data_IF_179694043420
#
_entry.id   IF_179694043420
#
_cell.length_a   1.000
_cell.length_b   1.000
_cell.length_c   1.000
_cell.angle_alpha   90.00
_cell.angle_beta   90.00
_cell.angle_gamma   90.00
#
_symmetry.space_group_name_H-M   'P 1'
#
loop_
_entity.id
_entity.type
_entity.pdbx_description
1 polymer ?
#
# COMPACT_ATOMS: atom_id res chain seq x y z
N UNK A 1 -3.75 -16.35 -5.00
CA UNK A 1 -2.42 -17.08 -6.23
C UNK A 1 -1.50 -17.70 -5.50
N UNK A 2 -0.88 -18.72 -6.09
CA UNK A 2 0.04 -19.70 -5.91
C UNK A 2 0.87 -19.60 -7.30
N UNK A 3 2.36 -18.90 -6.40
CA UNK A 3 3.32 -19.34 -7.69
C UNK A 3 2.72 -18.77 -8.84
N UNK A 4 2.83 -17.44 -8.28
CA UNK A 4 1.88 -16.61 -9.47
C UNK A 4 0.94 -17.18 -10.58
N UNK A 5 0.37 -18.41 -10.31
CA UNK A 5 -0.88 -18.22 -10.69
C UNK A 5 -2.57 -18.64 -10.47
N UNK A 6 -3.20 -17.50 -11.12
CA UNK A 6 -4.71 -17.67 -10.04
C UNK A 6 -5.24 -18.94 -9.88
N UNK A 7 -5.79 -19.14 -8.81
CA UNK A 7 -6.04 -20.62 -8.27
C UNK A 7 -7.88 -20.56 -7.72
N UNK A 8 -7.76 -19.07 -7.57
CA UNK A 8 -9.88 -18.84 -8.08
C UNK A 8 -9.93 -17.31 -8.63
N UNK A 9 -11.21 -17.21 -9.01
CA UNK A 9 -11.33 -15.66 -9.58
C UNK A 9 -12.71 -16.05 -10.12
N UNK A 10 -13.37 -15.91 -8.82
CA UNK A 10 -14.93 -15.68 -8.93
C UNK A 10 -15.46 -14.09 -7.58
N UNK A 11 -16.43 -14.50 -7.50
CA UNK A 11 -17.78 -13.64 -6.51
C UNK A 11 -16.94 -14.24 -4.88
N UNK A 12 -16.86 -13.43 -4.01
CA UNK A 12 -16.75 -13.79 -2.90
C UNK A 12 -18.07 -14.70 -2.18
N UNK A 13 -18.94 -15.05 -2.93
CA UNK A 13 -20.23 -15.50 -2.72
C UNK A 13 -19.89 -16.90 -2.86
N UNK A 14 -19.30 -17.20 -4.59
CA UNK A 14 -19.12 -18.47 -5.20
C UNK A 14 -17.85 -19.26 -4.52
N UNK A 15 -16.97 -18.42 -3.57
CA UNK A 15 -16.30 -19.78 -3.20
C UNK A 15 -16.36 -20.82 -2.34
N UNK A 16 -17.61 -20.60 -1.88
CA UNK A 16 -17.85 -22.11 -0.64
C UNK A 16 -18.55 -22.82 -1.69
N UNK A 17 -19.50 -22.63 -2.60
CA UNK A 17 -20.39 -23.66 -3.68
C UNK A 17 -18.42 -24.02 -4.38
N UNK A 18 -17.75 -23.59 -4.84
CA UNK A 18 -16.76 -23.87 -5.80
C UNK A 18 -15.68 -24.66 -5.04
N UNK A 19 -15.30 -24.29 -3.49
CA UNK A 19 -14.29 -25.27 -3.03
C UNK A 19 -15.24 -26.87 -1.95
N UNK A 20 -16.71 -26.76 -2.20
CA UNK A 20 -17.57 -28.17 -2.32
C UNK A 20 -17.37 -28.65 -3.55
N UNK A 21 -17.37 -28.14 -4.51
CA UNK A 21 -17.38 -28.72 -6.11
C UNK A 21 -15.81 -29.50 -5.69
N UNK A 22 -14.79 -28.92 -5.35
CA UNK A 22 -13.31 -29.49 -5.67
C UNK A 22 -13.20 -30.40 -4.49
N UNK A 23 -14.21 -30.93 -3.69
CA UNK A 23 -14.00 -32.00 -2.38
C UNK A 23 -13.26 -31.02 -1.28
N UNK A 24 -13.45 -29.99 -1.20
CA UNK A 24 -12.30 -29.25 0.19
C UNK A 24 -13.77 -28.15 0.41
N UNK A 25 -14.60 -28.85 1.35
CA UNK A 25 -15.79 -28.05 2.15
C UNK A 25 -14.81 -27.48 3.56
N UNK A 26 -15.06 -26.03 3.12
CA UNK A 26 -14.50 -25.13 4.25
C UNK A 26 -15.68 -25.63 5.66
N UNK A 27 -14.67 -26.25 6.77
CA UNK A 27 -14.91 -26.03 8.43
C UNK A 27 -15.81 -24.86 8.70
N UNK A 28 -16.53 -24.95 9.49
CA UNK A 28 -17.50 -23.79 10.66
C UNK A 28 -16.39 -22.96 11.17
N UNK A 29 -15.48 -23.27 11.93
CA UNK A 29 -14.79 -22.76 12.44
C UNK A 29 -13.56 -21.81 11.89
N UNK A 30 -13.62 -21.41 10.75
CA UNK A 30 -12.60 -21.25 9.25
C UNK A 30 -13.49 -20.04 8.76
N UNK A 31 -12.96 -18.92 8.23
CA UNK A 31 -13.26 -18.52 7.25
C UNK A 31 -12.76 -18.80 6.05
N UNK A 32 -14.02 -18.58 4.78
CA UNK A 32 -13.91 -19.36 3.37
C UNK A 32 -12.48 -18.90 2.83
N UNK A 33 -11.87 -17.81 3.04
CA UNK A 33 -10.90 -16.57 2.60
C UNK A 33 -9.49 -17.27 3.00
N UNK A 34 -9.53 -17.52 4.38
CA UNK A 34 -8.30 -18.11 5.52
C UNK A 34 -8.07 -19.71 4.56
N UNK A 35 -8.90 -20.12 5.01
CA UNK A 35 -9.15 -21.90 4.37
C UNK A 35 -8.36 -21.94 3.02
N UNK A 36 -9.12 -21.18 2.11
CA UNK A 36 -8.20 -20.73 0.49
C UNK A 36 -7.07 -20.52 0.68
N UNK A 37 -6.60 -19.69 1.36
CA UNK A 37 -5.38 -19.32 1.50
C UNK A 37 -4.41 -20.63 2.77
N UNK A 38 -4.91 -21.36 3.22
CA UNK A 38 -4.26 -22.53 4.15
C UNK A 38 -3.93 -23.78 2.56
N UNK A 39 -5.05 -23.89 1.77
CA UNK A 39 -5.18 -24.93 0.51
C UNK A 39 -3.92 -24.73 -0.06
N UNK A 40 -3.72 -22.99 -0.78
CA UNK A 40 -2.83 -22.92 -1.65
C UNK A 40 -2.00 -22.67 -1.21
N UNK A 41 -1.07 -22.69 -0.13
CA UNK A 41 0.17 -22.90 0.55
C UNK A 41 0.14 -24.66 -0.18
N UNK A 42 -0.47 -25.44 0.03
CA UNK A 42 -0.22 -26.42 -0.10
C UNK A 42 -0.25 -27.12 -1.42
N UNK A 43 1.29 -27.28 -2.73
CA UNK A 43 0.98 -27.88 -4.05
C UNK A 43 -0.13 -28.59 -4.57
N UNK A 44 -0.17 -29.46 -3.77
CA UNK A 44 -1.24 -30.55 -3.91
C UNK A 44 -2.72 -30.20 -4.28
N UNK A 45 -2.74 -29.14 -3.21
CA UNK A 45 -4.20 -28.72 -3.35
C UNK A 45 -3.90 -27.21 -4.30
N UNK A 46 -3.28 -26.34 -4.01
CA UNK A 46 -3.11 -25.18 -5.02
C UNK A 46 -3.44 -25.72 -6.62
N UNK A 47 -2.58 -26.81 -6.92
CA UNK A 47 -3.05 -27.27 -8.49
C UNK A 47 -4.31 -28.01 -8.90
N UNK A 48 -4.86 -28.48 -7.87
CA UNK A 48 -6.17 -28.94 -8.23
C UNK A 48 -7.20 -27.77 -8.09
N UNK A 49 -6.86 -26.34 -7.69
CA UNK A 49 -7.85 -25.32 -7.44
C UNK A 49 -7.76 -24.76 -8.73
N UNK A 50 -6.25 -24.78 -9.10
CA UNK A 50 -5.74 -24.03 -10.48
C UNK A 50 -6.71 -24.64 -11.60
N UNK A 51 -6.50 -25.80 -11.62
CA UNK A 51 -7.20 -26.68 -12.86
C UNK A 51 -8.74 -26.81 -12.48
N UNK A 52 -9.49 -26.58 -11.11
CA UNK A 52 -11.13 -26.74 -11.22
C UNK A 52 -11.12 -24.58 -12.09
N UNK A 53 -10.57 -24.03 -11.48
CA UNK A 53 -10.66 -22.29 -12.14
C UNK A 53 -10.80 -22.10 -13.07
N UNK A 54 -9.25 -23.12 -14.05
CA UNK A 54 -9.04 -23.14 -15.51
C UNK A 54 -10.19 -23.74 -16.41
N UNK A 55 -11.19 -24.66 -15.58
CA UNK A 55 -12.26 -25.65 -16.40
C UNK A 55 -13.51 -24.81 -16.08
N UNK A 56 -13.70 -24.19 -15.11
CA UNK A 56 -15.10 -23.30 -15.32
C UNK A 56 -14.93 -21.86 -16.17
N UNK A 57 -15.73 -22.30 -17.29
CA UNK A 57 -16.02 -20.71 -18.42
C UNK A 57 -14.71 -19.90 -17.69
N UNK A 58 -13.75 -19.40 -18.43
CA UNK A 58 -13.17 -18.30 -17.96
C UNK A 58 -14.77 -16.99 -17.65
N UNK A 59 -14.81 -17.20 -16.12
CA UNK A 59 -15.23 -15.95 -15.93
C UNK A 59 -14.23 -14.57 -15.94
N UNK A 60 -14.51 -14.30 -17.24
CA UNK A 60 -14.15 -12.87 -17.82
C UNK A 60 -14.83 -12.01 -16.68
N UNK A 61 -13.67 -11.57 -15.89
CA UNK A 61 -13.90 -10.88 -15.09
C UNK A 61 -14.71 -9.66 -15.27
N UNK A 62 -16.25 -9.52 -15.76
CA UNK A 62 -17.11 -8.33 -15.77
C UNK A 62 -16.55 -8.17 -14.23
N UNK A 63 -15.76 -6.91 -13.96
CA UNK A 63 -15.69 -6.29 -12.78
C UNK A 63 -16.98 -5.65 -12.52
N UNK A 64 -18.12 -6.53 -12.03
CA UNK A 64 -19.05 -6.11 -11.39
C UNK A 64 -18.16 -5.22 -9.87
N UNK A 65 -18.33 -3.53 -10.55
CA UNK A 65 -17.40 -2.58 -9.66
C UNK A 65 -17.62 -3.07 -7.95
N UNK A 66 -17.02 -3.82 -8.08
CA UNK A 66 -16.20 -3.21 -6.71
C UNK A 66 -15.84 -2.43 -6.49
N UNK A 67 -16.50 -1.01 -5.60
CA UNK A 67 -15.91 0.70 -5.75
C UNK A 67 -15.03 0.73 -5.03
N UNK A 68 -13.89 0.06 -5.39
CA UNK A 68 -12.62 0.43 -5.95
C UNK A 68 -12.06 1.28 -6.33
N UNK A 69 -11.12 2.51 -5.86
CA UNK A 69 -10.37 3.32 -6.88
C UNK A 69 -10.10 3.11 -8.35
N UNK A 70 -11.48 3.22 -9.07
CA UNK A 70 -11.06 3.16 -10.71
C UNK A 70 -10.04 4.41 -10.98
N UNK A 71 -9.04 3.74 -11.53
CA UNK A 71 -7.91 4.45 -11.73
C UNK A 71 -8.42 5.33 -12.64
N UNK A 72 -8.76 6.46 -13.25
CA UNK A 72 -9.26 7.40 -14.44
C UNK A 72 -8.58 7.64 -15.28
N UNK A 73 -7.40 6.76 -15.39
CA UNK A 73 -6.02 6.21 -16.42
C UNK A 73 -7.11 5.53 -17.79
N UNK A 74 -7.63 5.09 -17.54
CA UNK A 74 -8.43 3.78 -18.12
C UNK A 74 -10.22 3.95 -18.88
N UNK A 75 -10.19 4.80 -17.85
CA UNK A 75 -12.18 5.08 -18.95
C UNK A 75 -12.04 6.16 -19.77
N UNK A 76 -12.42 5.73 -20.82
CA UNK A 76 -12.29 6.30 -22.14
C UNK A 76 -12.02 6.90 -22.72
N UNK A 77 -11.95 6.98 -23.71
CA UNK A 77 -11.03 7.01 -24.82
C UNK A 77 -10.07 8.72 -25.07
N UNK A 78 -8.87 8.60 -25.10
CA UNK A 78 -8.31 9.30 -25.98
C UNK A 78 -8.25 10.96 -25.77
N UNK A 79 -8.34 11.10 -24.64
CA UNK A 79 -7.75 12.60 -24.28
C UNK A 79 -6.49 12.87 -23.79
N UNK A 80 -5.84 13.79 -24.55
CA UNK A 80 -4.27 13.52 -24.23
C UNK A 80 -4.73 14.53 -22.64
N UNK A 81 -3.29 14.04 -22.08
CA UNK A 81 -3.79 14.34 -20.98
C UNK A 81 -2.59 15.64 -20.63
N UNK A 82 -3.76 16.79 -20.73
CA UNK A 82 -3.15 17.94 -19.74
C UNK A 82 -3.20 18.09 -18.62
N UNK A 83 -2.23 18.08 -17.93
CA UNK A 83 -1.58 17.77 -16.44
C UNK A 83 -2.85 18.97 -16.32
N UNK A 84 -3.80 18.42 -15.13
CA UNK A 84 -4.88 18.88 -14.67
C UNK A 84 -4.57 19.95 -13.38
N UNK A 85 -3.16 20.16 -13.30
CA UNK A 85 -2.69 20.68 -12.18
C UNK A 85 -1.65 21.37 -12.41
N UNK A 86 -1.22 22.82 -11.82
CA UNK A 86 -0.63 23.69 -12.36
C UNK A 86 1.01 23.31 -11.34
N UNK A 87 2.32 23.57 -11.70
CA UNK A 87 3.10 23.06 -11.66
C UNK A 87 3.29 23.72 -9.68
N UNK A 88 2.64 25.06 -9.43
CA UNK A 88 2.68 25.57 -8.04
C UNK A 88 2.08 24.92 -7.12
N UNK A 89 0.58 24.06 -7.56
CA UNK A 89 -0.50 23.02 -7.04
C UNK A 89 0.59 21.54 -6.27
N UNK A 90 0.95 21.13 -7.60
CA UNK A 90 1.97 20.36 -6.90
C UNK A 90 2.94 20.44 -6.22
N UNK A 91 3.57 21.57 -6.50
CA UNK A 91 4.31 21.63 -5.40
C UNK A 91 4.13 22.16 -3.91
N UNK A 92 3.27 22.67 -4.11
CA UNK A 92 2.83 23.05 -2.67
C UNK A 92 1.99 21.89 -1.72
N UNK A 93 1.59 21.05 -2.77
CA UNK A 93 1.00 19.65 -1.73
C UNK A 93 2.02 19.12 -1.79
N UNK A 94 3.04 18.36 -2.04
CA UNK A 94 4.13 17.84 -1.90
C UNK A 94 4.88 18.12 -0.98
N UNK A 95 5.28 19.99 -0.49
CA UNK A 95 5.82 20.25 -0.01
C UNK A 95 5.17 20.64 1.84
N UNK A 96 3.51 20.80 1.87
CA UNK A 96 2.88 20.29 2.68
C UNK A 96 3.11 18.99 3.22
N UNK A 97 3.16 17.89 2.39
CA UNK A 97 2.89 16.52 2.67
C UNK A 97 4.50 16.61 3.68
N UNK A 98 5.81 16.91 2.57
CA UNK A 98 6.77 17.11 3.28
C UNK A 98 7.01 17.53 4.67
N UNK A 99 6.69 18.70 4.46
CA UNK A 99 6.95 19.72 6.11
C UNK A 99 5.93 19.19 7.20
N UNK A 100 5.14 18.41 6.63
CA UNK A 100 4.03 17.65 7.84
C UNK A 100 4.98 16.44 8.31
N UNK A 101 5.35 15.26 7.26
CA UNK A 101 6.46 14.29 7.89
C UNK A 101 7.60 14.74 8.66
N UNK A 102 8.38 15.65 7.73
CA UNK A 102 9.02 16.28 8.61
C UNK A 102 8.84 17.02 10.39
N UNK A 103 7.58 17.15 10.21
CA UNK A 103 7.46 17.91 11.84
C UNK A 103 6.40 16.99 12.55
N UNK A 104 6.30 15.39 12.03
CA UNK A 104 6.15 14.81 13.14
C UNK A 104 7.26 13.78 13.58
N UNK A 105 8.41 14.37 12.77
CA UNK A 105 9.71 13.76 13.09
C UNK A 105 10.43 14.94 14.22
N UNK A 106 9.69 15.18 15.08
CA UNK A 106 10.01 16.12 15.93
C UNK A 106 11.65 15.94 16.71
N UNK A 107 11.52 14.60 17.47
CA UNK A 107 13.18 14.26 18.17
C UNK A 107 14.25 14.91 17.08
N UNK A 108 14.18 14.26 15.70
CA UNK A 108 15.61 14.23 15.16
C UNK A 108 15.90 15.83 14.90
N UNK A 109 14.82 16.92 14.71
CA UNK A 109 15.21 18.14 14.72
C UNK A 109 15.33 18.77 15.84
N UNK A 110 14.77 18.35 17.03
CA UNK A 110 15.16 19.48 18.21
C UNK A 110 16.95 18.69 18.66
N UNK A 111 16.97 17.06 18.20
CA UNK A 111 18.30 17.31 18.78
C UNK A 111 19.46 17.72 17.72
N UNK A 112 18.84 17.91 16.11
CA UNK A 112 19.81 19.26 15.67
C UNK A 112 20.03 20.51 15.78
N UNK A 113 19.14 21.04 16.22
CA UNK A 113 18.89 22.60 16.60
C UNK A 113 19.96 22.72 18.05
N UNK A 114 19.43 21.40 19.09
CA UNK A 114 20.13 21.66 20.38
C UNK A 114 21.46 21.52 20.11
N UNK A 115 21.90 20.26 19.19
CA UNK A 115 23.64 20.95 19.47
C UNK A 115 24.18 21.68 18.75
N UNK A 116 23.19 22.52 17.94
CA UNK A 116 24.28 23.82 17.14
C UNK A 116 24.04 25.04 18.22
N UNK A 117 22.88 25.11 18.58
CA UNK A 117 22.80 26.27 20.10
C UNK A 117 24.06 26.05 21.00
N UNK A 118 24.08 24.49 21.78
CA UNK A 118 25.28 24.11 22.19
C UNK A 118 26.22 24.32 21.52
N UNK A 119 27.00 23.89 20.58
CA UNK A 119 28.23 24.46 20.38
C UNK A 119 28.25 25.84 20.06
N UNK A 120 27.54 26.59 19.70
CA UNK A 120 27.32 28.25 19.66
C UNK A 120 27.59 28.89 21.08
N UNK A 121 26.36 28.20 22.13
CA UNK A 121 26.26 28.75 23.33
C UNK A 121 28.39 28.92 23.94
N UNK A 122 28.99 27.67 24.14
CA UNK A 122 29.93 27.48 24.32
C UNK A 122 31.30 28.38 23.78
N UNK A 123 31.26 28.23 22.35
CA UNK A 123 32.04 29.35 21.82
C UNK A 123 31.73 31.01 21.97
N UNK A 124 30.50 31.11 22.37
CA UNK A 124 29.94 32.69 23.04
C UNK A 124 30.74 32.71 24.20
N UNK A 125 30.29 31.66 25.30
CA UNK A 125 31.21 31.52 26.64
C UNK A 125 32.29 32.10 26.62
N UNK A 126 33.05 30.81 25.67
CA UNK A 126 34.93 31.30 25.63
C UNK A 126 35.16 32.61 25.24
N UNK A 127 34.24 33.28 24.51
CA UNK A 127 34.87 34.77 23.53
C UNK A 127 33.63 35.42 24.92
N UNK A 128 33.21 35.62 25.87
CA UNK A 128 32.50 36.41 26.72
C UNK A 128 33.31 37.03 26.83
N UNK A 129 34.35 36.71 27.76
CA UNK A 129 35.42 38.02 28.21
C UNK A 129 36.33 38.36 28.14
N UNK A 130 36.62 37.86 26.39
CA UNK A 130 38.12 38.46 25.98
C UNK A 130 37.07 39.80 24.95
N UNK A 131 36.14 40.36 25.13
CA UNK A 131 35.68 41.36 24.67
C UNK A 131 34.98 42.69 26.02
N UNK A 132 35.41 42.05 26.97
CA UNK A 132 35.47 43.03 28.01
C UNK A 132 36.70 43.93 28.59
N UNK A 133 37.32 43.37 27.90
CA UNK A 133 38.87 44.60 28.38
C UNK A 133 39.51 44.69 26.77
N UNK A 134 38.64 45.30 26.20
CA UNK A 134 38.87 46.17 24.93
C UNK A 134 38.46 48.09 25.37
#
# INVERSE_FOLDING_TARGET
>A
MSEGNCVYSGSTQEIIPFLRDVGMPCPDYYSPADYLIELVQMEKYATVLKNQNDRGNPVIVQQKSYRGYVNPYYADGGVPYIFAVTFWMQFWTLLKRRLLQISRARLTMFCEIGHHLFCGLIVGLIFYDRGNNA
#
